data_IF_158457557635
#
_entry.id   IF_158457557635
#
_cell.length_a   1.000
_cell.length_b   1.000
_cell.length_c   1.000
_cell.angle_alpha   90.00
_cell.angle_beta   90.00
_cell.angle_gamma   90.00
#
_symmetry.space_group_name_H-M   'P 1'
#
loop_
_entity.id
_entity.type
_entity.pdbx_description
1 polymer ?
#
# COMPACT_ATOMS: atom_id res chain seq x y z
N UNK A 1 -5.97 -9.70 10.36
CA UNK A 1 -5.97 -8.24 10.33
C UNK A 1 -6.64 -8.07 8.37
N UNK A 2 -7.73 -7.35 8.04
CA UNK A 2 -7.94 -6.63 6.96
C UNK A 2 -7.25 -5.35 6.60
N UNK A 3 -7.07 -5.20 5.23
CA UNK A 3 -6.81 -3.50 4.33
C UNK A 3 -7.82 -2.92 5.12
N UNK A 4 -7.97 -1.91 5.37
CA UNK A 4 -9.11 -0.76 5.11
C UNK A 4 -8.67 0.58 4.36
N UNK A 5 -7.55 0.84 4.37
CA UNK A 5 -6.83 1.90 3.67
C UNK A 5 -5.75 1.34 3.15
N UNK A 6 -5.02 2.68 1.91
CA UNK A 6 -3.37 2.43 2.12
C UNK A 6 -3.58 3.85 1.38
N UNK A 7 -2.02 4.78 2.07
CA UNK A 7 -1.78 5.91 1.46
C UNK A 7 -0.53 6.27 0.97
N UNK A 8 -0.23 6.38 0.26
CA UNK A 8 1.85 6.58 0.16
C UNK A 8 2.04 8.06 1.09
N UNK A 9 2.49 8.46 1.90
CA UNK A 9 3.01 9.51 2.82
C UNK A 9 4.38 10.22 2.12
N UNK A 10 5.08 9.33 1.34
CA UNK A 10 6.17 10.24 0.65
C UNK A 10 6.68 9.11 -0.27
N UNK A 11 6.99 9.50 -1.39
CA UNK A 11 7.89 8.36 -2.65
C UNK A 11 9.12 8.90 -3.25
N UNK A 12 10.34 9.06 -3.53
CA UNK A 12 11.32 9.43 -4.55
C UNK A 12 10.99 8.45 -5.48
N UNK A 13 10.33 7.82 -5.75
CA UNK A 13 9.96 6.89 -7.18
C UNK A 13 10.70 7.60 -8.71
N UNK A 14 10.64 7.22 -9.35
CA UNK A 14 10.85 7.83 -10.68
C UNK A 14 9.61 8.45 -11.55
N UNK A 15 9.31 9.23 -12.07
CA UNK A 15 8.17 10.20 -12.78
C UNK A 15 8.38 9.28 -13.85
N UNK A 16 6.30 9.00 -14.01
CA UNK A 16 6.15 7.79 -15.29
C UNK A 16 6.11 6.28 -15.20
N UNK A 17 7.18 5.87 -13.80
CA UNK A 17 7.37 4.62 -13.37
C UNK A 17 6.29 3.98 -12.48
N UNK A 18 7.00 3.84 -11.16
CA UNK A 18 6.16 3.78 -10.19
C UNK A 18 5.82 4.50 -9.32
N UNK A 19 6.07 6.22 -9.86
CA UNK A 19 5.34 7.34 -9.62
C UNK A 19 3.61 7.12 -9.45
N UNK A 20 3.35 6.65 -10.35
CA UNK A 20 1.71 6.14 -10.36
C UNK A 20 1.66 5.56 -8.97
N UNK A 21 2.41 5.03 -8.21
CA UNK A 21 1.86 4.34 -7.06
C UNK A 21 1.39 5.68 -6.20
N UNK A 22 1.13 6.99 -6.43
CA UNK A 22 1.02 7.63 -5.44
C UNK A 22 -0.45 7.83 -5.76
N UNK A 23 -1.01 7.55 -6.74
CA UNK A 23 -2.34 7.48 -6.94
C UNK A 23 -2.66 7.18 -6.14
N UNK A 24 -4.00 7.23 -5.04
CA UNK A 24 -4.68 6.42 -4.08
C UNK A 24 -5.49 5.90 -4.87
N UNK A 25 -6.65 6.13 -5.76
CA UNK A 25 -7.64 4.99 -6.32
C UNK A 25 -6.79 3.86 -6.53
N UNK A 26 -5.39 4.09 -7.63
CA UNK A 26 -4.78 2.48 -7.88
C UNK A 26 -4.41 2.07 -6.54
N UNK A 27 -4.15 2.67 -5.74
CA UNK A 27 -3.28 2.18 -4.05
C UNK A 27 -4.78 0.83 -3.68
N UNK A 28 -6.42 1.96 -3.26
CA UNK A 28 -7.37 1.22 -3.40
C UNK A 28 -7.70 -0.01 -3.66
N UNK A 29 -7.74 0.08 -4.72
CA UNK A 29 -7.99 -1.07 -6.22
C UNK A 29 -7.34 -2.04 -5.80
N UNK A 30 -6.08 -1.84 -5.52
CA UNK A 30 -4.73 -3.31 -5.40
C UNK A 30 -4.83 -3.81 -3.76
N UNK A 31 -5.10 -2.86 -2.89
CA UNK A 31 -5.25 -3.36 -1.65
C UNK A 31 -6.18 -3.47 -0.49
N UNK A 32 -7.33 -2.80 -0.94
CA UNK A 32 -8.08 -2.59 -0.03
C UNK A 32 -8.98 -3.67 0.21
N UNK A 33 -9.25 -4.40 1.11
CA UNK A 33 -10.20 -5.44 1.11
C UNK A 33 -9.13 -6.67 1.45
N UNK A 34 -8.16 -7.21 1.22
CA UNK A 34 -7.14 -8.43 1.14
C UNK A 34 -6.92 -8.28 2.76
N UNK A 35 -6.61 -9.71 2.93
CA UNK A 35 -6.24 -9.88 4.76
C UNK A 35 -5.21 -11.03 4.51
N UNK A 36 -4.99 -11.16 5.44
CA UNK A 36 -3.38 -12.15 5.68
C UNK A 36 -3.94 -14.08 5.09
N UNK A 37 -4.96 -13.93 5.17
CA UNK A 37 -5.16 -15.65 5.11
C UNK A 37 -5.64 -15.86 3.95
N UNK A 38 -5.78 -14.41 3.08
CA UNK A 38 -7.07 -15.11 1.65
C UNK A 38 -5.82 -13.69 0.69
N UNK A 39 -4.61 -13.23 0.74
CA UNK A 39 -3.63 -12.97 -0.10
C UNK A 39 -2.30 -13.38 -0.18
N UNK A 40 -1.61 -13.83 -1.06
CA UNK A 40 -0.13 -14.02 -1.61
C UNK A 40 0.41 -12.28 -1.54
N UNK A 41 0.95 -11.94 -0.74
CA UNK A 41 1.68 -10.77 -0.34
C UNK A 41 3.37 -10.42 -1.65
N UNK A 42 2.65 -10.55 -2.42
CA UNK A 42 3.97 -11.01 -3.88
C UNK A 42 3.08 -10.20 -4.97
N UNK A 43 3.86 -9.99 -5.98
CA UNK A 43 2.69 -8.95 -7.02
C UNK A 43 2.71 -10.63 -8.50
N UNK A 44 1.98 -10.46 -8.66
CA UNK A 44 1.57 -11.60 -9.73
C UNK A 44 2.54 -11.93 -10.96
N UNK A 45 3.29 -11.00 -11.53
CA UNK A 45 4.56 -11.11 -11.88
C UNK A 45 5.48 -12.30 -11.40
N UNK A 46 5.20 -12.57 -10.08
CA UNK A 46 6.73 -13.54 -9.33
C UNK A 46 5.31 -14.67 -8.61
N UNK A 47 3.84 -14.69 -8.94
CA UNK A 47 3.38 -15.92 -8.23
C UNK A 47 2.22 -15.42 -7.39
N UNK A 48 2.39 -13.90 -6.68
CA UNK A 48 1.48 -13.74 -5.85
C UNK A 48 -0.04 -13.01 -6.14
N UNK A 49 -0.88 -12.47 -5.54
CA UNK A 49 -2.22 -11.94 -5.67
C UNK A 49 -2.32 -10.87 -5.97
N UNK A 50 -0.97 -10.13 -6.33
CA UNK A 50 -0.82 -8.34 -5.89
C UNK A 50 -0.72 -7.84 -7.99
N UNK A 51 -1.50 -7.35 -8.15
CA UNK A 51 -1.43 -7.05 -9.94
C UNK A 51 -0.03 -5.61 -9.52
N UNK A 52 1.02 -5.57 -10.44
CA UNK A 52 1.64 -4.27 -10.63
C UNK A 52 1.50 -4.05 -11.74
N UNK A 53 1.65 -2.52 -11.50
CA UNK A 53 1.88 -1.39 -12.43
C UNK A 53 3.18 -1.91 -13.61
N UNK A 54 2.54 -1.51 -14.41
CA UNK A 54 3.57 -2.24 -15.96
C UNK A 54 4.48 -1.10 -15.69
N UNK A 55 5.67 -1.71 -15.55
CA UNK A 55 6.91 -0.38 -15.73
C UNK A 55 7.65 -0.64 -14.23
N UNK A 56 6.61 -0.67 -13.38
CA UNK A 56 7.31 -0.25 -12.08
C UNK A 56 7.04 -1.99 -10.95
N UNK A 57 7.51 -2.85 -11.24
CA UNK A 57 7.37 -3.94 -10.62
C UNK A 57 8.11 -4.13 -9.38
N UNK A 58 9.36 -3.39 -9.54
CA UNK A 58 10.43 -3.24 -8.64
C UNK A 58 9.29 -2.58 -7.01
N UNK A 59 8.55 -1.04 -7.60
CA UNK A 59 7.70 -0.65 -6.56
C UNK A 59 6.53 -1.41 -5.84
N UNK A 60 5.93 -2.06 -6.48
CA UNK A 60 5.00 -2.81 -6.94
C UNK A 60 5.01 -4.29 -5.77
N UNK A 61 6.49 -4.96 -5.71
CA UNK A 61 7.01 -6.12 -4.82
C UNK A 61 6.84 -5.33 -3.65
N UNK A 62 8.03 -4.01 -3.22
CA UNK A 62 8.35 -3.12 -1.92
C UNK A 62 6.79 -2.99 -1.53
N UNK A 63 5.42 -2.42 -2.06
CA UNK A 63 4.42 -2.16 -1.21
C UNK A 63 3.67 -3.30 -1.10
N UNK A 64 3.55 -4.70 -1.81
CA UNK A 64 2.95 -5.70 -1.72
C UNK A 64 3.82 -6.16 -0.02
N UNK A 65 4.89 -6.37 -0.59
CA UNK A 65 5.84 -6.97 0.85
C UNK A 65 5.39 -6.13 2.50
N UNK A 66 5.91 -4.40 2.09
CA UNK A 66 5.29 -3.95 3.37
C UNK A 66 4.08 -4.19 3.83
N UNK A 67 3.14 -4.14 3.03
CA UNK A 67 1.69 -4.04 3.75
C UNK A 67 1.23 -5.39 4.05
N UNK A 68 1.92 -6.69 3.72
CA UNK A 68 1.49 -8.03 4.27
C UNK A 68 3.10 -8.38 5.67
N UNK A 69 3.75 -7.47 5.81
CA UNK A 69 4.55 -6.80 6.70
C UNK A 69 3.57 -6.17 8.00
N UNK A 70 3.19 -5.04 7.90
CA UNK A 70 2.15 -4.49 8.45
C UNK A 70 1.24 -4.97 8.59
N UNK A 71 0.31 -6.04 8.31
CA UNK A 71 -0.69 -7.13 8.60
C UNK A 71 -0.18 -8.11 9.74
N UNK A 72 0.72 -8.62 9.37
CA UNK A 72 1.53 -9.61 10.48
C UNK A 72 2.14 -8.88 11.37
N UNK A 73 2.88 -7.78 11.87
CA UNK A 73 2.72 -7.29 12.85
C UNK A 73 1.80 -7.02 13.42
N UNK A 74 0.46 -6.79 12.88
CA UNK A 74 -0.38 -6.25 13.69
C UNK A 74 -1.33 -7.45 14.11
N UNK A 75 -1.01 -8.70 13.10
CA UNK A 75 -1.93 -10.09 14.12
C UNK A 75 -1.24 -10.42 15.24
N UNK A 76 -0.17 -10.15 15.27
CA UNK A 76 1.28 -10.54 16.55
C UNK A 76 0.52 -9.72 17.66
N UNK A 77 0.70 -8.24 17.26
CA UNK A 77 1.07 -7.50 18.34
C UNK A 77 -1.27 -6.72 18.68
N UNK A 78 -1.82 -7.46 17.89
CA UNK A 78 -3.56 -6.88 18.50
C UNK A 78 -3.73 -7.13 19.85
N UNK A 79 -3.28 -7.56 20.65
CA UNK A 79 -3.31 -6.91 21.97
C UNK A 79 -2.82 -5.64 22.64
N UNK A 80 -1.98 -4.83 21.46
CA UNK A 80 -1.27 -3.58 22.14
C UNK A 80 -2.00 -2.40 21.09
N UNK A 81 -2.40 -2.88 20.30
CA UNK A 81 -3.29 -1.72 19.00
C UNK A 81 -4.25 -1.70 18.46
N UNK A 82 -5.10 -1.24 19.96
CA UNK A 82 -6.29 -1.74 20.06
C UNK A 82 -7.14 -0.03 20.37
N UNK A 83 -6.31 0.81 20.51
CA UNK A 83 -6.88 2.25 20.91
C UNK A 83 -5.73 3.43 19.92
N UNK A 84 -5.75 3.90 18.64
CA UNK A 84 -5.28 4.83 17.68
C UNK A 84 -6.83 5.21 17.78
N UNK A 85 -6.89 6.97 17.39
CA UNK A 85 -7.78 7.13 17.18
C UNK A 85 -8.24 7.21 15.70
N UNK A 86 -9.29 6.38 14.95
CA UNK A 86 -9.90 5.69 13.91
C UNK A 86 -10.57 7.44 13.09
N UNK A 87 -9.16 8.65 12.88
CA UNK A 87 -9.37 9.80 11.88
C UNK A 87 -8.57 10.76 11.87
N UNK A 88 -9.01 11.07 10.95
CA UNK A 88 -8.59 12.08 10.02
C UNK A 88 -7.95 11.28 8.46
N UNK A 89 -8.22 10.91 7.34
CA UNK A 89 -7.39 11.02 6.08
C UNK A 89 -6.54 12.21 6.10
N UNK A 90 -5.30 12.23 6.37
CA UNK A 90 -4.63 13.55 5.93
C UNK A 90 -5.07 14.34 4.39
N UNK A 91 -5.20 15.53 4.70
CA UNK A 91 -5.83 16.22 3.40
C UNK A 91 -4.62 16.41 2.64
N UNK A 92 -4.83 16.14 1.10
CA UNK A 92 -4.12 15.64 0.10
C UNK A 92 -2.75 16.83 0.26
N UNK A 93 -1.93 16.65 -0.06
CA UNK A 93 -0.55 17.30 0.35
C UNK A 93 -0.86 18.39 -0.86
N UNK A 94 -0.82 19.57 -0.74
CA UNK A 94 -1.10 20.38 -2.61
C UNK A 94 0.43 19.91 -3.35
N UNK A 95 0.00 19.61 -4.54
CA UNK A 95 0.74 19.77 -5.83
C UNK A 95 1.57 21.04 -5.59
N UNK A 96 2.64 21.09 -5.36
CA UNK A 96 3.89 22.01 -5.43
C UNK A 96 4.51 21.81 -6.64
N UNK A 97 3.54 22.29 -7.85
CA UNK A 97 4.48 22.52 -9.19
C UNK A 97 5.21 23.76 -9.08
N UNK A 98 6.60 23.08 -9.21
CA UNK A 98 8.13 23.61 -9.50
C UNK A 98 7.99 24.33 -10.86
N UNK A 99 8.19 25.34 -11.47
CA UNK A 99 8.76 25.74 -12.88
C UNK A 99 9.69 24.91 -13.36
#
# INVERSE_FOLDING_TARGET
>A
GRVAGVRLLRHGETPGLGARYADPALLQRLYVGRSLADTQWRVKADGGDVDAVTGATVTGRALAEAIGDALTRYAADSTAVADAPRGASPAPASEEALP
#
